data_IF_191658174494
#
_entry.id   IF_191658174494
#
_cell.length_a   1.000
_cell.length_b   1.000
_cell.length_c   1.000
_cell.angle_alpha   90.00
_cell.angle_beta   90.00
_cell.angle_gamma   90.00
#
_symmetry.space_group_name_H-M   'P 1'
#
loop_
_entity.id
_entity.type
_entity.pdbx_description
1 polymer ?
#
# COMPACT_ATOMS: atom_id res chain seq x y z
N UNK A 1 -14.88 -8.20 -5.44
CA UNK A 1 -13.48 -7.16 -5.37
C UNK A 1 -12.64 -8.10 -4.80
N UNK A 2 -11.82 -7.81 -4.99
CA UNK A 2 -10.27 -8.80 -4.28
C UNK A 2 -10.57 -8.06 -2.72
N UNK A 3 -10.44 -9.47 -1.91
CA UNK A 3 -10.07 -9.29 -0.27
C UNK A 3 -8.61 -8.78 -0.12
N UNK A 4 -7.86 -8.03 -0.77
CA UNK A 4 -6.56 -8.16 -1.01
C UNK A 4 -5.86 -6.90 -0.24
N UNK A 5 -5.25 -6.83 1.07
CA UNK A 5 -4.62 -5.36 1.21
C UNK A 5 -3.43 -4.99 0.62
N UNK A 6 -3.52 -3.29 0.52
CA UNK A 6 -2.45 -3.07 -0.08
C UNK A 6 -1.71 -1.97 1.30
N UNK A 7 -0.33 -2.29 1.63
CA UNK A 7 0.20 -1.74 2.60
C UNK A 7 1.36 -0.89 1.55
N UNK A 8 1.53 0.42 2.32
CA UNK A 8 3.30 0.96 2.14
C UNK A 8 4.32 1.76 3.34
N UNK A 9 5.34 1.07 2.84
CA UNK A 9 6.23 1.76 4.25
C UNK A 9 6.04 3.28 3.72
N UNK A 10 6.40 3.87 5.41
CA UNK A 10 7.00 5.16 4.87
C UNK A 10 7.85 5.63 4.16
N UNK A 11 8.91 4.83 3.93
CA UNK A 11 10.33 4.84 2.91
C UNK A 11 9.91 4.82 1.77
N UNK A 12 8.79 3.72 1.16
CA UNK A 12 8.38 3.79 0.05
C UNK A 12 7.66 5.12 -0.32
N UNK A 13 7.06 5.50 0.62
CA UNK A 13 5.82 6.82 0.39
C UNK A 13 7.00 8.34 -0.08
N UNK A 14 7.86 8.57 0.65
CA UNK A 14 8.97 9.62 -0.04
C UNK A 14 9.76 9.10 -0.54
N UNK A 15 10.29 7.81 -1.39
CA UNK A 15 10.93 7.59 -2.50
C UNK A 15 9.87 8.02 -3.68
N UNK A 16 8.97 7.13 -3.54
CA UNK A 16 7.99 7.46 -4.37
C UNK A 16 7.72 9.15 -4.99
N UNK A 17 7.09 10.03 -3.29
CA UNK A 17 7.35 11.54 -4.03
C UNK A 17 8.56 11.71 -4.41
N UNK A 18 9.72 11.51 -4.25
CA UNK A 18 11.04 12.22 -4.34
C UNK A 18 10.87 11.14 -6.32
N UNK A 19 10.52 10.87 -6.30
CA UNK A 19 10.56 10.04 -7.66
C UNK A 19 10.01 10.58 -8.46
N UNK A 20 8.79 11.14 -8.24
CA UNK A 20 7.62 12.27 -9.02
C UNK A 20 7.78 13.75 -9.33
N UNK A 21 8.48 14.01 -7.84
CA UNK A 21 9.80 15.07 -8.18
C UNK A 21 10.53 15.36 -9.10
N UNK A 22 11.67 14.49 -9.09
CA UNK A 22 12.46 14.16 -10.60
C UNK A 22 12.21 14.10 -11.64
N UNK A 23 10.66 13.77 -12.17
CA UNK A 23 10.41 13.27 -12.92
C UNK A 23 9.71 14.66 -13.83
N UNK A 24 9.59 15.94 -13.03
CA UNK A 24 8.46 17.32 -13.50
C UNK A 24 7.46 16.88 -13.94
N UNK A 25 6.63 15.46 -13.51
CA UNK A 25 5.69 15.25 -13.54
C UNK A 25 4.40 15.84 -12.37
N UNK A 26 4.81 16.22 -11.52
CA UNK A 26 4.52 16.42 -10.24
C UNK A 26 3.12 15.49 -9.40
N UNK A 27 2.15 15.56 -8.85
CA UNK A 27 0.96 14.67 -8.90
C UNK A 27 0.49 13.57 -9.79
N UNK A 28 0.80 14.05 -11.36
CA UNK A 28 0.01 13.33 -12.04
C UNK A 28 1.45 11.72 -12.26
N UNK A 29 2.10 12.62 -12.35
CA UNK A 29 3.21 11.58 -12.38
C UNK A 29 3.42 10.36 -11.34
N UNK A 30 2.66 10.22 -10.32
CA UNK A 30 2.32 9.53 -8.91
C UNK A 30 1.51 8.16 -9.66
N UNK A 31 0.96 8.33 -10.42
CA UNK A 31 -0.13 6.95 -11.03
C UNK A 31 0.40 6.17 -11.71
N UNK A 32 1.67 6.61 -12.67
CA UNK A 32 2.27 6.28 -13.72
C UNK A 32 3.60 5.20 -12.62
N UNK A 33 3.71 5.90 -11.56
CA UNK A 33 4.84 5.08 -10.84
C UNK A 33 4.43 4.34 -10.05
N UNK A 34 3.18 4.27 -9.60
CA UNK A 34 2.40 3.30 -8.84
C UNK A 34 2.30 1.91 -9.82
N UNK A 35 1.69 2.54 -10.42
CA UNK A 35 0.70 1.40 -11.91
C UNK A 35 2.90 0.55 -12.33
N UNK A 36 3.54 0.92 -12.63
CA UNK A 36 4.72 0.34 -12.72
C UNK A 36 4.91 -0.11 -11.46
N UNK A 37 4.83 -0.05 -10.70
CA UNK A 37 5.09 -0.77 -9.03
C UNK A 37 4.63 -2.31 -8.99
N UNK A 38 3.16 -1.48 -9.21
CA UNK A 38 1.89 -2.64 -8.92
C UNK A 38 1.78 -3.37 -9.87
N UNK A 39 2.28 -3.46 -11.34
CA UNK A 39 1.77 -3.98 -12.55
C UNK A 39 1.73 -5.29 -12.48
N UNK A 40 3.22 -5.93 -11.67
CA UNK A 40 3.11 -7.65 -11.79
C UNK A 40 2.21 -8.19 -10.58
N UNK A 41 2.00 -7.47 -9.32
CA UNK A 41 0.75 -7.82 -8.27
C UNK A 41 -0.51 -8.06 -8.69
N UNK A 42 -0.54 -6.84 -9.70
CA UNK A 42 -1.54 -6.55 -10.47
C UNK A 42 -2.51 -8.08 -11.47
N UNK A 43 -1.65 -8.24 -11.90
CA UNK A 43 -1.33 -9.77 -13.05
C UNK A 43 -1.71 -10.72 -12.33
N UNK A 44 -0.79 -11.08 -11.15
CA UNK A 44 -1.05 -11.64 -10.50
C UNK A 44 -1.55 -12.22 -9.36
N UNK A 45 -2.82 -11.17 -8.70
CA UNK A 45 -3.57 -11.46 -8.02
C UNK A 45 -4.82 -12.25 -8.03
N UNK A 46 -5.24 -11.92 -9.91
CA UNK A 46 -6.44 -12.50 -10.78
C UNK A 46 -5.97 -13.78 -10.95
N UNK A 47 -4.93 -13.89 -11.29
CA UNK A 47 -4.48 -15.46 -11.86
C UNK A 47 -4.25 -16.54 -10.23
N UNK A 48 -3.75 -16.13 -9.41
CA UNK A 48 -4.19 -16.69 -8.04
C UNK A 48 -5.37 -17.15 -7.25
N UNK A 49 -6.67 -16.64 -7.83
CA UNK A 49 -7.99 -16.93 -7.51
C UNK A 49 -8.38 -18.02 -8.01
N UNK A 50 -7.27 -18.97 -9.12
CA UNK A 50 -7.75 -19.85 -10.01
C UNK A 50 -6.65 -21.34 -9.04
N UNK A 51 -5.93 -21.02 -8.39
CA UNK A 51 -5.13 -22.10 -7.27
C UNK A 51 -5.33 -21.51 -6.11
N UNK A 52 -4.37 -22.69 -5.57
CA UNK A 52 -4.78 -23.19 -4.05
C UNK A 52 -4.33 -21.84 -3.01
N UNK A 53 -3.53 -20.97 -3.51
CA UNK A 53 -3.16 -19.73 -2.67
C UNK A 53 -3.74 -18.50 -2.43
N UNK A 54 -4.35 -18.93 -1.31
CA UNK A 54 -5.11 -17.90 -0.83
C UNK A 54 -3.97 -16.33 -0.56
N UNK A 55 -4.00 -14.93 -1.82
CA UNK A 55 -3.59 -13.79 -0.88
C UNK A 55 -4.04 -12.78 -0.35
N UNK A 56 -3.27 -12.74 0.81
CA UNK A 56 -3.65 -11.68 2.16
C UNK A 56 -3.50 -10.19 1.86
N UNK A 57 -1.92 -9.66 1.18
CA UNK A 57 -1.53 -8.83 0.90
C UNK A 57 -0.72 -8.30 0.13
N UNK A 58 -0.60 -7.05 -0.45
CA UNK A 58 0.52 -6.52 -1.32
C UNK A 58 1.31 -5.80 -0.40
N UNK A 59 2.40 -5.79 -0.07
CA UNK A 59 3.09 -4.33 -0.13
C UNK A 59 4.57 -3.64 -0.23
N UNK A 60 4.65 -2.69 -0.58
CA UNK A 60 5.15 -2.03 -1.24
C UNK A 60 6.28 -1.04 -0.03
N UNK A 61 7.81 -1.84 -0.43
CA UNK A 61 8.48 -1.36 0.51
C UNK A 61 9.65 -0.26 -0.75
N UNK A 62 10.94 0.39 0.36
CA UNK A 62 11.45 0.74 -0.45
C UNK A 62 12.39 -0.17 -1.32
N UNK A 63 12.48 -1.03 -1.18
CA UNK A 63 13.32 -2.20 -1.95
C UNK A 63 12.46 -2.36 -3.15
N UNK A 64 10.88 -2.47 -3.29
CA UNK A 64 10.02 -2.08 -4.24
C UNK A 64 10.14 -1.40 -5.31
N UNK A 65 9.91 0.37 -4.58
CA UNK A 65 9.95 1.38 -5.48
C UNK A 65 11.51 1.49 -6.08
N UNK A 66 12.98 1.32 -5.42
CA UNK A 66 13.98 1.44 -5.86
C UNK A 66 14.93 2.83 -5.41
N UNK A 67 15.50 3.03 -6.40
CA UNK A 67 16.50 5.02 -5.70
C UNK A 67 14.93 5.79 -6.99
N UNK A 68 15.40 6.93 -7.14
CA UNK A 68 15.17 7.95 -8.09
C UNK A 68 14.79 7.32 -9.32
N UNK A 69 16.71 6.93 -9.69
CA UNK A 69 17.21 6.72 -11.12
C UNK A 69 17.23 5.53 -11.54
N UNK A 70 16.63 4.24 -10.26
CA UNK A 70 16.58 2.98 -11.07
C UNK A 70 15.39 2.45 -10.01
N UNK A 71 14.62 1.75 -11.39
CA UNK A 71 13.50 0.96 -10.91
C UNK A 71 13.94 -0.21 -9.82
N UNK A 72 12.62 -0.59 -8.61
CA UNK A 72 12.98 -1.22 -7.68
C UNK A 72 13.04 -2.72 -7.74
N UNK A 73 12.52 -3.48 -7.45
CA UNK A 73 11.92 -4.72 -7.47
C UNK A 73 10.70 -5.38 -7.71
N UNK A 74 9.51 -4.07 -7.74
CA UNK A 74 8.28 -4.51 -7.54
C UNK A 74 7.45 -4.58 -6.26
N UNK A 75 6.56 -4.71 -6.35
CA UNK A 75 5.61 -4.92 -4.77
C UNK A 75 5.52 -6.41 -4.77
N UNK A 76 5.62 -6.50 -3.53
CA UNK A 76 5.66 -8.37 -2.69
C UNK A 76 4.28 -8.75 -2.37
N UNK A 77 4.22 -9.54 -2.56
CA UNK A 77 2.67 -10.20 -2.50
C UNK A 77 3.05 -10.85 -1.22
N UNK A 78 2.16 -10.93 -0.45
CA UNK A 78 2.04 -12.13 0.96
C UNK A 78 0.76 -13.26 0.79
N UNK A 79 0.99 -14.23 0.66
CA UNK A 79 -0.01 -15.76 0.76
C UNK A 79 -0.04 -15.86 2.15
N UNK A 80 -1.68 -16.72 2.35
CA UNK A 80 -1.75 -17.39 3.31
C UNK A 80 -2.56 -15.78 4.76
N UNK A 81 -3.77 -16.97 5.16
CA UNK A 81 -4.29 -15.64 6.40
C UNK A 81 -3.67 -15.37 7.13
N UNK A 82 -3.68 -13.96 7.26
CA UNK A 82 -2.61 -12.95 8.51
C UNK A 82 -1.41 -12.74 8.08
N UNK A 83 -0.73 -12.85 6.57
CA UNK A 83 0.66 -12.90 6.11
C UNK A 83 0.70 -10.96 6.63
N UNK A 84 0.06 -10.33 6.42
CA UNK A 84 0.62 -9.09 6.39
C UNK A 84 0.57 -8.77 7.84
N UNK A 85 -0.21 -9.45 8.97
CA UNK A 85 -0.17 -9.01 10.27
C UNK A 85 1.62 -9.42 11.06
N UNK A 86 2.02 -11.05 10.88
CA UNK A 86 2.96 -11.43 10.47
C UNK A 86 4.13 -10.67 9.75
N UNK A 87 4.12 -9.58 8.65
CA UNK A 87 4.52 -9.43 8.71
C UNK A 87 5.01 -7.53 9.13
N UNK A 88 4.08 -7.29 9.02
CA UNK A 88 4.41 -6.23 10.24
C UNK A 88 4.71 -6.24 11.66
N UNK A 89 4.70 -7.52 12.50
CA UNK A 89 5.21 -7.81 13.24
C UNK A 89 6.22 -7.65 13.07
N UNK A 90 6.90 -8.39 11.98
CA UNK A 90 8.35 -8.12 12.15
C UNK A 90 8.87 -7.24 12.34
N UNK A 91 8.71 -6.25 11.49
CA UNK A 91 9.21 -4.91 10.94
C UNK A 91 8.91 -3.99 12.22
N UNK A 92 7.90 -4.08 13.02
CA UNK A 92 7.87 -3.19 14.47
C UNK A 92 9.33 -4.09 15.31
N UNK A 93 9.46 -5.05 15.39
CA UNK A 93 10.26 -5.84 16.05
C UNK A 93 12.17 -4.88 15.67
N UNK A 94 12.01 -4.68 14.30
CA UNK A 94 13.00 -3.79 14.30
C UNK A 94 13.21 -2.29 14.06
N UNK A 95 12.04 -1.89 14.35
CA UNK A 95 11.73 -0.61 14.34
C UNK A 95 11.03 0.06 15.68
N UNK A 96 11.77 0.78 16.35
CA UNK A 96 10.80 1.69 17.57
C UNK A 96 10.70 3.17 16.97
N UNK A 97 9.07 2.93 17.26
CA UNK A 97 8.83 4.31 17.29
C UNK A 97 8.68 4.93 15.64
N UNK A 98 7.27 4.92 15.45
CA UNK A 98 6.19 6.15 15.36
C UNK A 98 4.47 5.55 15.04
N UNK A 99 3.48 5.57 15.19
CA UNK A 99 2.30 5.72 14.59
C UNK A 99 1.96 6.87 13.79
N UNK A 100 0.71 6.80 13.36
CA UNK A 100 -0.25 6.69 13.66
C UNK A 100 -1.74 5.74 12.20
N UNK A 101 -2.27 4.87 12.51
CA UNK A 101 -3.57 4.92 11.76
C UNK A 101 -4.48 6.19 12.38
N UNK A 102 -5.35 6.83 11.35
CA UNK A 102 -6.51 7.35 11.83
C UNK A 102 -7.29 7.44 10.92
N UNK A 103 -8.06 6.28 10.46
CA UNK A 103 -9.43 6.35 9.42
C UNK A 103 -10.45 7.33 10.42
N UNK A 104 -10.48 8.42 10.40
CA UNK A 104 -11.72 8.71 11.08
C UNK A 104 -13.27 8.93 10.26
N UNK A 105 -13.85 8.18 10.21
CA UNK A 105 -15.14 8.50 9.64
C UNK A 105 -16.26 8.90 10.26
N UNK A 106 -16.51 10.53 9.90
CA UNK A 106 -17.32 11.06 10.64
C UNK A 106 -18.73 10.96 9.70
N UNK A 107 -19.74 10.30 10.20
CA UNK A 107 -20.96 9.63 10.07
C UNK A 107 -21.44 10.88 10.86
N UNK A 108 -22.13 11.89 10.10
CA UNK A 108 -23.15 12.71 10.30
C UNK A 108 -24.04 12.38 10.08
N UNK A 109 -25.35 11.55 10.99
CA UNK A 109 -26.22 11.09 10.88
C UNK A 109 -26.94 11.30 12.17
N UNK A 110 -27.29 12.66 12.84
CA UNK A 110 -28.55 12.38 13.83
C UNK A 110 -29.09 13.87 13.54
N UNK A 111 -30.01 14.18 13.05
CA UNK A 111 -31.41 14.52 13.74
C UNK A 111 -31.08 15.55 14.66
N UNK A 112 -31.83 17.47 14.78
CA UNK A 112 -32.73 17.50 15.75
C UNK A 112 -33.91 18.17 15.13
N UNK A 113 -35.31 17.59 14.92
CA UNK A 113 -36.04 18.11 15.48
C UNK A 113 -36.47 18.60 16.69
N UNK A 114 -36.67 19.37 17.32
CA UNK A 114 -37.51 20.31 18.02
C UNK A 114 -37.83 21.94 18.25
N UNK A 115 -38.88 22.39 17.71
CA UNK A 115 -40.08 21.95 18.23
C UNK A 115 -40.37 23.02 19.72
N UNK A 116 -40.50 24.39 19.17
CA UNK A 116 -41.38 25.62 20.01
C UNK A 116 -41.77 26.75 18.95
#
# INVERSE_FOLDING_TARGET
MNNVKLHFTDGALRIIAKKAMSKNTGARGLRTILENILMDSMYEIPDAKSGEKRIDAVVVDEDAVGSVDQPGCGAKILYGDGALDQYLSQIKVSGDGVGSEMDGEAELSSSRAIGM
#
